data_IF_461177498089
#
_entry.id   IF_461177498089
#
_cell.length_a   1.000
_cell.length_b   1.000
_cell.length_c   1.000
_cell.angle_alpha   90.00
_cell.angle_beta   90.00
_cell.angle_gamma   90.00
#
_symmetry.space_group_name_H-M   'P 1'
#
loop_
_entity.id
_entity.type
_entity.pdbx_description
1 polymer ?
#
# COMPACT_ATOMS: atom_id res chain seq x y z
N UNK A 1 -2.02 6.82 6.42
CA UNK A 1 -2.96 5.66 6.54
C UNK A 1 -3.70 4.52 6.82
N UNK A 2 -4.68 4.64 6.87
CA UNK A 2 -5.36 3.04 7.84
C UNK A 2 -5.95 2.38 6.77
N UNK A 3 -6.14 1.02 6.79
CA UNK A 3 -7.01 0.30 5.99
C UNK A 3 -8.46 -0.16 6.97
N UNK A 4 -9.90 0.10 6.23
CA UNK A 4 -10.86 -0.40 7.49
C UNK A 4 -10.32 -1.85 7.66
N UNK A 5 -10.71 -2.04 8.69
CA UNK A 5 -10.77 -3.67 9.51
C UNK A 5 -11.78 -4.52 8.49
N UNK A 6 -12.73 -3.73 7.41
CA UNK A 6 -13.63 -4.33 6.66
C UNK A 6 -13.08 -4.86 5.37
N UNK A 7 -12.16 -4.86 5.22
CA UNK A 7 -11.03 -4.72 3.81
C UNK A 7 -10.55 -5.77 3.77
N UNK A 8 -10.46 -6.36 2.99
CA UNK A 8 -9.63 -7.47 3.01
C UNK A 8 -10.29 -8.86 1.85
N UNK A 9 -9.65 -9.92 1.99
CA UNK A 9 -10.48 -11.17 1.50
C UNK A 9 -9.76 -12.54 1.89
N UNK A 10 -10.82 -13.73 1.69
CA UNK A 10 -10.14 -14.70 1.97
C UNK A 10 -8.66 -14.98 1.89
N UNK A 11 -7.57 -16.02 2.74
CA UNK A 11 -6.26 -15.83 2.64
C UNK A 11 -5.65 -16.85 1.06
N UNK A 12 -6.62 -17.27 0.64
CA UNK A 12 -6.55 -18.09 -1.22
C UNK A 12 -6.52 -16.96 -2.25
N UNK A 13 -6.83 -15.71 -1.81
CA UNK A 13 -7.63 -14.50 -2.43
C UNK A 13 -6.13 -13.68 -3.09
N UNK A 14 -5.49 -13.76 -4.09
CA UNK A 14 -5.03 -12.57 -4.72
C UNK A 14 -5.87 -11.55 -5.16
N UNK A 15 -6.99 -11.13 -5.40
CA UNK A 15 -7.66 -10.51 -5.47
C UNK A 15 -7.35 -8.51 -5.20
N UNK A 16 -7.00 -7.79 -5.58
CA UNK A 16 -6.90 -6.68 -4.90
C UNK A 16 -8.11 -5.85 -4.16
N UNK A 17 -7.86 -5.65 -2.77
CA UNK A 17 -8.56 -4.85 -2.02
C UNK A 17 -8.88 -3.36 -2.54
N UNK A 18 -7.80 -3.40 -2.41
CA UNK A 18 -7.39 -1.43 -3.29
C UNK A 18 -6.12 -1.64 -4.38
N UNK A 19 -6.69 -0.95 -4.88
CA UNK A 19 -5.00 -0.13 -6.40
C UNK A 19 -5.47 1.27 -5.75
N UNK A 20 -4.26 1.58 -6.24
CA UNK A 20 -3.62 3.36 -6.56
C UNK A 20 -2.33 3.69 -6.01
N UNK A 21 -2.00 4.62 -5.68
CA UNK A 21 -0.89 5.31 -5.64
C UNK A 21 -1.15 5.83 -3.53
N UNK A 22 0.00 4.98 -3.17
CA UNK A 22 -0.53 5.85 -0.95
C UNK A 22 0.73 5.94 -1.01
N UNK A 23 0.99 7.47 -0.80
CA UNK A 23 2.46 7.94 0.12
C UNK A 23 1.78 8.37 1.55
N UNK A 24 2.94 8.29 2.61
CA UNK A 24 2.73 8.75 3.80
C UNK A 24 4.31 8.97 4.20
N UNK A 25 5.21 8.97 3.18
CA UNK A 25 6.53 9.29 3.20
C UNK A 25 6.62 10.72 4.12
N UNK A 26 7.53 11.60 4.34
CA UNK A 26 8.56 10.57 4.64
C UNK A 26 8.23 10.14 6.56
N UNK A 27 7.38 10.26 7.07
CA UNK A 27 7.09 10.53 8.27
C UNK A 27 5.86 9.16 8.52
N UNK A 28 4.75 9.15 7.89
CA UNK A 28 3.70 8.96 8.03
C UNK A 28 3.57 7.32 7.95
N UNK A 29 3.17 6.33 8.87
CA UNK A 29 2.51 5.20 8.24
C UNK A 29 1.24 4.67 7.51
N UNK A 30 1.63 3.66 6.61
CA UNK A 30 0.45 2.60 6.43
C UNK A 30 0.21 1.36 7.06
N UNK A 31 -1.16 1.82 7.80
CA UNK A 31 -1.17 0.57 8.20
C UNK A 31 -2.65 -0.23 7.82
N UNK A 32 -2.52 -1.99 7.52
CA UNK A 32 -3.14 -2.82 7.02
C UNK A 32 -4.34 -2.86 7.91
N UNK A 33 -4.37 -2.58 9.09
CA UNK A 33 -5.30 -2.67 10.39
C UNK A 33 -5.55 -3.87 10.81
N UNK A 34 -5.87 -4.90 11.47
CA UNK A 34 -6.31 -5.96 12.08
C UNK A 34 -8.16 -6.20 11.48
N UNK A 35 -7.95 -7.52 10.74
CA UNK A 35 -9.28 -7.93 10.05
C UNK A 35 -10.44 -7.74 10.97
N UNK A 36 -11.66 -7.62 10.59
CA UNK A 36 -13.13 -8.34 11.39
C UNK A 36 -13.02 -9.76 11.65
N UNK A 37 -12.72 -10.46 10.34
CA UNK A 37 -12.34 -11.84 10.36
C UNK A 37 -11.11 -12.39 11.03
N UNK A 38 -10.33 -12.08 12.02
CA UNK A 38 -8.91 -11.87 12.59
C UNK A 38 -8.01 -13.67 12.30
N UNK A 39 -7.69 -13.70 11.25
CA UNK A 39 -6.90 -14.85 11.25
C UNK A 39 -6.82 -15.74 9.95
N UNK A 40 -8.43 -15.08 9.27
CA UNK A 40 -9.02 -15.81 8.12
C UNK A 40 -8.64 -14.95 7.07
N UNK A 41 -8.21 -13.75 7.18
CA UNK A 41 -7.95 -12.32 6.27
C UNK A 41 -7.24 -12.16 5.89
N UNK A 42 -6.42 -12.23 4.79
CA UNK A 42 -5.63 -11.30 3.93
C UNK A 42 -5.85 -9.98 3.74
N UNK A 43 -4.61 -9.13 3.81
CA UNK A 43 -4.68 -7.52 2.59
C UNK A 43 -3.91 -7.94 1.71
N UNK A 44 -4.60 -7.98 0.11
CA UNK A 44 -4.02 -7.48 -0.97
C UNK A 44 -4.52 -6.11 -1.54
N UNK A 45 -2.88 -5.26 -2.07
CA UNK A 45 -2.89 -4.10 -2.20
C UNK A 45 -2.25 -4.05 -3.43
N UNK A 46 -2.67 -3.37 -4.43
CA UNK A 46 -2.39 -3.31 -6.19
C UNK A 46 -1.60 -1.67 -6.12
N UNK A 47 -0.15 -1.47 -6.63
CA UNK A 47 -0.01 0.26 -6.89
C UNK A 47 1.15 0.21 -6.61
N UNK A 48 1.21 1.44 -6.07
CA UNK A 48 2.22 2.03 -5.43
C UNK A 48 2.03 2.88 -4.34
N UNK A 49 3.08 1.98 -2.73
CA UNK A 49 2.94 2.21 -1.47
C UNK A 49 4.22 2.60 -1.37
N UNK A 50 4.21 4.07 -0.64
CA UNK A 50 5.61 4.44 0.01
C UNK A 50 5.48 5.39 1.30
N UNK A 51 5.75 4.79 2.13
CA UNK A 51 5.11 4.56 3.51
C UNK A 51 6.70 5.33 4.39
N UNK A 52 6.42 6.22 5.16
CA UNK A 52 8.06 6.22 6.34
C UNK A 52 8.00 5.02 7.64
N UNK A 53 6.84 4.69 7.12
CA UNK A 53 6.56 3.44 8.39
C UNK A 53 5.97 2.39 8.22
N UNK A 54 5.78 1.32 7.61
CA UNK A 54 4.54 0.34 7.67
C UNK A 54 4.05 -0.52 8.95
N UNK A 55 2.95 -0.55 8.96
CA UNK A 55 2.41 -1.35 10.10
C UNK A 55 1.58 -2.50 9.79
N UNK A 56 1.87 -3.61 9.41
CA UNK A 56 1.60 -4.81 8.89
C UNK A 56 1.26 -5.48 9.81
N UNK A 57 -0.22 -5.30 10.57
CA UNK A 57 -1.35 -6.18 11.31
C UNK A 57 -1.66 -7.51 11.25
N UNK A 58 -2.14 -7.84 9.94
CA UNK A 58 -2.61 -8.98 9.68
C UNK A 58 -1.74 -10.47 10.22
N UNK A 59 -2.54 -11.86 10.59
CA UNK A 59 -2.00 -12.83 10.88
C UNK A 59 -2.89 -13.84 10.45
N UNK A 60 -2.14 -15.03 9.75
CA UNK A 60 -3.14 -16.13 9.16
C UNK A 60 -2.96 -17.20 10.03
N UNK A 61 -2.02 -17.02 11.32
CA UNK A 61 -1.72 -18.42 12.31
C UNK A 61 -2.78 -19.17 12.51
N UNK A 62 -3.95 -18.61 12.76
CA UNK A 62 -5.45 -19.62 13.34
C UNK A 62 -5.68 -20.69 12.18
N UNK A 63 -5.29 -19.89 10.58
CA UNK A 63 -5.90 -21.50 10.30
C UNK A 63 -4.38 -21.78 9.42
N UNK A 64 -3.09 -21.57 10.14
CA UNK A 64 -1.98 -22.25 9.69
C UNK A 64 -1.74 -21.91 8.43
N UNK A 65 -1.44 -20.78 7.98
CA UNK A 65 -1.39 -20.31 6.29
C UNK A 65 0.07 -19.45 5.91
N UNK A 66 0.27 -18.96 7.74
CA UNK A 66 1.56 -17.96 7.51
C UNK A 66 2.48 -18.90 7.05
N UNK A 67 2.64 -19.97 6.57
CA UNK A 67 4.04 -20.86 6.08
C UNK A 67 3.68 -20.95 4.68
N UNK A 68 2.79 -20.54 4.17
CA UNK A 68 2.05 -20.85 3.05
C UNK A 68 1.91 -19.52 1.82
N UNK A 69 1.48 -18.23 2.64
CA UNK A 69 0.64 -17.42 1.66
C UNK A 69 1.16 -16.32 2.93
N UNK A 70 1.28 -14.73 2.53
CA UNK A 70 1.90 -13.55 3.18
C UNK A 70 -0.07 -13.33 3.65
N UNK A 71 0.10 -12.61 4.93
CA UNK A 71 -1.28 -11.89 5.64
C UNK A 71 -0.99 -10.78 4.83
N UNK A 72 -0.30 -9.99 4.02
CA UNK A 72 0.06 -8.91 3.21
C UNK A 72 0.61 -9.00 1.96
N UNK A 73 -0.25 -8.84 0.45
CA UNK A 73 0.44 -8.86 -0.52
C UNK A 73 0.10 -7.08 -0.90
N UNK A 74 1.05 -7.16 -1.32
CA UNK A 74 1.61 -6.13 -2.40
C UNK A 74 2.03 -6.08 -4.00
N UNK A 75 1.16 -5.91 -4.81
CA UNK A 75 1.14 -6.11 -6.08
C UNK A 75 1.55 -4.78 -6.56
N UNK A 76 3.04 -4.47 -7.06
CA UNK A 76 3.98 -2.85 -8.03
C UNK A 76 2.68 -3.61 -9.06
N UNK A 77 2.27 -1.83 -9.48
CA UNK A 77 1.79 -1.35 -10.36
C UNK A 77 2.50 -0.30 -10.94
N UNK A 78 3.17 0.14 -12.30
CA UNK A 78 3.98 1.24 -12.42
C UNK A 78 2.86 2.08 -13.42
N UNK A 79 2.29 1.62 -13.74
CA UNK A 79 0.99 2.18 -14.77
C UNK A 79 0.88 3.50 -14.54
N UNK A 80 0.77 4.10 -13.69
CA UNK A 80 0.22 5.96 -13.34
C UNK A 80 1.96 6.14 -13.24
N UNK A 81 3.01 6.02 -13.44
CA UNK A 81 4.49 6.42 -13.83
C UNK A 81 4.33 6.74 -15.24
N UNK A 82 3.62 5.48 -15.46
CA UNK A 82 3.59 5.57 -17.36
C UNK A 82 2.58 6.34 -18.10
N UNK A 83 1.27 6.34 -17.31
CA UNK A 83 0.07 6.84 -18.29
C UNK A 83 0.03 8.25 -17.28
N UNK A 84 0.86 8.62 -16.31
CA UNK A 84 0.42 10.19 -15.49
C UNK A 84 0.50 11.43 -16.69
N UNK A 85 -0.30 12.43 -16.70
CA UNK A 85 -0.25 13.56 -17.37
C UNK A 85 1.47 14.04 -17.58
N UNK A 86 1.65 14.47 -18.36
CA UNK A 86 2.93 15.21 -18.69
C UNK A 86 3.21 16.28 -17.32
N UNK A 87 2.55 17.25 -17.48
CA UNK A 87 1.93 18.13 -16.41
C UNK A 87 1.74 17.36 -14.90
N UNK A 88 1.76 16.46 -14.49
CA UNK A 88 2.03 15.33 -13.23
C UNK A 88 3.28 15.16 -13.48
N UNK A 89 4.14 14.91 -14.24
CA UNK A 89 5.98 14.28 -14.25
C UNK A 89 6.58 15.60 -13.90
N UNK A 90 6.38 16.62 -14.72
CA UNK A 90 7.57 17.85 -14.41
C UNK A 90 7.32 18.51 -12.65
N UNK A 91 8.62 18.49 -12.45
CA UNK A 91 8.86 19.47 -11.52
C UNK A 91 9.18 20.65 -11.12
N UNK A 92 8.20 21.56 -11.57
CA UNK A 92 8.31 23.65 -11.56
C UNK A 92 9.25 23.89 -11.04
N UNK A 93 11.14 23.35 -10.77
CA UNK A 93 12.36 24.65 -10.45
C UNK A 93 11.79 25.49 -11.41
N UNK A 94 11.49 26.97 -10.22
CA UNK A 94 11.31 28.41 -11.06
C UNK A 94 13.09 28.55 -9.77
N UNK A 95 14.01 28.17 -10.88
CA UNK A 95 15.67 28.82 -10.41
C UNK A 95 15.71 30.19 -10.45
N UNK A 96 15.92 31.13 -9.63
CA UNK A 96 16.44 32.49 -9.33
C UNK A 96 17.73 32.32 -8.92
N UNK A 97 18.58 32.88 -9.51
CA UNK A 97 19.67 33.36 -9.01
C UNK A 97 19.43 34.73 -8.07
N UNK A 98 20.18 34.72 -7.17
CA UNK A 98 20.46 36.50 -6.00
C UNK A 98 21.48 36.63 -6.60
N UNK A 99 21.94 37.60 -7.09
CA UNK A 99 23.06 37.81 -7.08
C UNK A 99 22.94 39.11 -5.91
N UNK A 100 24.45 39.30 -4.97
CA UNK A 100 24.44 40.30 -3.42
C UNK A 100 24.23 41.83 -3.58
#
# INVERSE_FOLDING_TARGET
ISISPTVGGLYSSSTPAVEGVYITSPAGTFATGTSTNAGTERFVGKGTFVAGNFSLQRDLESVGQNSNVSAELFTYNPALLFNMPDSMRELPITWQEVAP
#
